data_IF_192654122936
#
_entry.id   IF_192654122936
#
_cell.length_a   1.000
_cell.length_b   1.000
_cell.length_c   1.000
_cell.angle_alpha   90.00
_cell.angle_beta   90.00
_cell.angle_gamma   90.00
#
_symmetry.space_group_name_H-M   'P 1'
#
loop_
_entity.id
_entity.type
_entity.pdbx_description
1 polymer ?
#
# COMPACT_ATOMS: atom_id res chain seq x y z
N UNK A 1 19.45 10.07 13.93
CA UNK A 1 20.26 9.53 12.92
C UNK A 1 20.04 8.31 12.30
N UNK A 2 20.39 7.16 12.16
CA UNK A 2 19.68 5.84 11.99
C UNK A 2 19.76 4.85 13.03
N UNK A 3 19.94 5.46 14.27
CA UNK A 3 19.69 4.31 15.39
C UNK A 3 18.16 3.51 15.90
N UNK A 4 16.94 4.44 14.76
CA UNK A 4 16.03 3.63 14.81
C UNK A 4 15.46 2.23 14.44
N UNK A 5 17.08 2.40 13.19
CA UNK A 5 16.68 1.02 12.34
C UNK A 5 18.37 0.40 12.15
N UNK A 6 18.70 0.30 13.03
CA UNK A 6 20.14 -0.42 13.50
C UNK A 6 18.93 -1.75 14.02
N UNK A 7 18.27 -2.39 14.40
CA UNK A 7 17.68 -3.51 14.53
C UNK A 7 17.74 -4.22 12.93
N UNK A 8 16.96 -3.86 12.09
CA UNK A 8 16.48 -3.63 10.95
C UNK A 8 18.11 -4.05 9.63
N UNK A 9 18.82 -2.68 9.88
CA UNK A 9 19.95 -3.08 9.54
C UNK A 9 20.64 -4.96 9.86
N UNK A 10 20.63 -5.05 11.17
CA UNK A 10 21.34 -6.13 11.30
C UNK A 10 20.67 -7.35 11.40
N UNK A 11 19.08 -7.18 11.21
CA UNK A 11 18.58 -8.56 10.31
C UNK A 11 18.92 -8.76 8.92
N UNK A 12 19.04 -7.63 8.11
CA UNK A 12 19.22 -7.74 6.91
C UNK A 12 20.37 -8.12 6.43
N UNK A 13 21.77 -8.09 7.01
CA UNK A 13 23.01 -8.05 6.95
C UNK A 13 23.62 -9.46 7.62
N UNK A 14 22.71 -10.30 8.44
CA UNK A 14 22.79 -11.13 9.11
C UNK A 14 21.75 -12.53 8.36
N UNK A 15 21.28 -12.27 7.25
CA UNK A 15 20.30 -13.02 6.66
C UNK A 15 21.56 -13.97 5.25
N UNK A 16 21.72 -15.08 5.67
CA UNK A 16 22.62 -15.66 5.13
C UNK A 16 22.05 -16.82 3.64
N UNK A 17 20.83 -16.55 3.31
CA UNK A 17 20.13 -17.14 2.17
C UNK A 17 19.57 -15.64 1.40
N UNK A 18 19.14 -15.98 0.64
CA UNK A 18 18.02 -15.29 0.02
C UNK A 18 16.77 -15.45 0.64
N UNK A 19 16.22 -16.85 0.59
CA UNK A 19 15.14 -17.26 1.40
C UNK A 19 14.91 -15.86 2.86
N UNK A 20 16.05 -16.28 3.81
CA UNK A 20 16.39 -15.86 4.59
C UNK A 20 16.15 -14.04 5.06
N UNK A 21 16.91 -13.89 3.99
CA UNK A 21 16.53 -12.08 3.44
C UNK A 21 15.54 -11.44 3.15
N UNK A 22 14.59 -12.68 2.60
CA UNK A 22 12.96 -11.98 1.86
C UNK A 22 11.74 -12.36 3.04
N UNK A 23 12.60 -13.13 4.43
CA UNK A 23 11.61 -13.21 5.47
C UNK A 23 11.88 -12.31 6.12
N UNK A 24 13.14 -11.37 6.60
CA UNK A 24 13.46 -10.66 7.13
C UNK A 24 12.40 -9.05 6.45
N UNK A 25 12.88 -8.92 4.71
CA UNK A 25 11.87 -7.88 3.66
C UNK A 25 10.32 -8.16 4.31
N UNK A 26 9.65 -9.70 4.64
CA UNK A 26 8.36 -9.33 5.21
C UNK A 26 8.20 -9.19 6.32
N UNK A 27 9.03 -9.63 7.49
CA UNK A 27 8.62 -8.41 8.93
C UNK A 27 8.89 -7.38 8.65
N UNK A 28 9.96 -6.64 7.84
CA UNK A 28 9.59 -5.61 7.75
C UNK A 28 8.69 -4.97 7.51
N UNK A 29 7.29 -5.73 6.36
CA UNK A 29 6.56 -5.20 5.88
C UNK A 29 5.22 -4.96 6.88
N UNK A 30 5.65 -5.31 7.89
CA UNK A 30 4.80 -5.70 9.40
C UNK A 30 4.51 -3.99 9.98
N UNK A 31 5.84 -3.04 9.85
CA UNK A 31 6.24 -1.73 9.91
C UNK A 31 5.83 -0.95 9.08
N UNK A 32 5.29 -1.25 7.99
CA UNK A 32 4.63 -0.51 6.48
C UNK A 32 6.00 -0.46 5.74
N UNK A 33 7.02 -0.97 5.99
CA UNK A 33 7.97 -0.99 4.81
C UNK A 33 8.13 -2.08 3.60
N UNK A 34 7.68 -1.47 2.45
CA UNK A 34 7.47 -2.21 1.06
C UNK A 34 8.27 -3.04 1.18
N UNK A 35 7.44 -4.29 0.62
CA UNK A 35 8.57 -6.24 0.37
C UNK A 35 8.36 -5.83 -0.99
N UNK A 36 8.23 -6.96 -1.26
CA UNK A 36 8.04 -7.42 -2.75
C UNK A 36 6.76 -7.73 -3.22
N UNK A 37 5.66 -7.96 -2.55
CA UNK A 37 4.40 -8.56 -2.50
C UNK A 37 3.79 -7.17 -1.46
N UNK A 38 1.92 -7.08 -1.44
CA UNK A 38 1.42 -6.51 -0.99
C UNK A 38 0.45 -7.82 -0.63
N UNK A 39 0.05 -8.20 0.34
CA UNK A 39 -0.91 -9.06 0.64
C UNK A 39 -2.26 -8.35 1.49
N UNK A 40 -3.27 -7.98 1.41
CA UNK A 40 -4.49 -7.55 1.83
C UNK A 40 -5.93 -8.39 1.90
N UNK A 41 -6.64 -8.01 3.15
CA UNK A 41 -7.65 -8.25 2.73
C UNK A 41 -8.93 -7.38 2.39
N UNK A 42 -9.57 -8.00 1.15
CA UNK A 42 -10.66 -7.12 0.14
C UNK A 42 -11.94 -7.73 0.19
N UNK A 43 -12.71 -7.57 -0.48
CA UNK A 43 -14.17 -7.90 -0.47
C UNK A 43 -14.24 -8.81 -1.26
N UNK A 44 -14.51 -10.39 -1.40
CA UNK A 44 -14.45 -11.14 -2.32
C UNK A 44 -15.57 -10.98 -3.84
N UNK A 45 -14.61 -10.62 -4.68
CA UNK A 45 -15.41 -10.30 -6.31
C UNK A 45 -17.07 -11.46 -6.22
N UNK A 46 -16.20 -12.59 -6.20
CA UNK A 46 -17.25 -13.96 -6.19
C UNK A 46 -18.59 -14.38 -4.95
N UNK A 47 -18.18 -13.50 -4.04
CA UNK A 47 -18.70 -13.37 -2.83
C UNK A 47 -18.67 -11.68 -1.89
N UNK A 48 -19.23 -11.05 -2.98
CA UNK A 48 -19.21 -9.50 -2.32
C UNK A 48 -19.68 -9.58 -0.95
N UNK A 49 -20.16 -10.37 -0.19
CA UNK A 49 -20.50 -10.16 1.32
C UNK A 49 -19.13 -10.44 2.44
N UNK A 50 -18.40 -10.77 1.59
CA UNK A 50 -17.15 -11.63 2.64
C UNK A 50 -15.46 -11.11 2.24
N UNK A 51 -14.51 -10.87 3.33
CA UNK A 51 -13.77 -10.43 2.85
C UNK A 51 -12.60 -11.52 2.08
N UNK A 52 -12.07 -11.53 1.57
CA UNK A 52 -10.73 -12.60 1.60
C UNK A 52 -9.42 -12.14 1.05
N UNK A 53 -8.18 -12.60 0.98
CA UNK A 53 -6.99 -12.20 1.07
C UNK A 53 -6.66 -12.17 -0.76
N UNK A 54 -5.98 -11.05 -1.05
CA UNK A 54 -5.35 -11.04 -2.07
C UNK A 54 -4.21 -10.04 -2.40
N UNK A 55 -3.60 -11.01 -3.19
CA UNK A 55 -1.96 -10.06 -3.38
C UNK A 55 -2.16 -9.46 -4.63
N UNK A 56 -1.30 -8.38 -4.49
CA UNK A 56 -1.12 -7.10 -5.38
C UNK A 56 0.48 -6.57 -5.51
N UNK A 57 0.83 -6.13 -6.69
CA UNK A 57 1.94 -5.54 -6.55
C UNK A 57 2.68 -4.66 -5.35
N UNK A 58 3.72 -4.56 -5.44
CA UNK A 58 4.57 -4.18 -4.36
C UNK A 58 4.36 -2.46 -4.88
N UNK A 59 4.35 -1.45 -4.12
CA UNK A 59 4.52 -0.46 -4.40
C UNK A 59 5.71 0.19 -5.23
N UNK A 60 5.84 0.94 -5.62
CA UNK A 60 7.82 1.51 -6.36
C UNK A 60 7.54 2.93 -5.61
N UNK A 61 8.29 3.04 -5.59
CA UNK A 61 9.12 4.58 -5.35
C UNK A 61 8.28 5.71 -5.84
N UNK A 62 8.64 6.01 -7.39
CA UNK A 62 7.85 6.74 -8.32
C UNK A 62 6.85 6.01 -8.77
N UNK A 63 5.63 6.33 -9.24
CA UNK A 63 4.74 6.00 -10.09
C UNK A 63 5.11 5.10 -11.40
N UNK A 64 4.96 3.99 -11.96
CA UNK A 64 4.79 3.15 -12.77
C UNK A 64 5.26 3.49 -14.10
N UNK A 65 4.44 4.84 -14.84
CA UNK A 65 5.06 5.80 -16.07
C UNK A 65 6.29 6.12 -15.95
N UNK A 66 6.69 6.57 -14.80
CA UNK A 66 8.03 7.14 -15.00
C UNK A 66 9.35 5.64 -15.40
N UNK A 67 9.14 4.88 -14.85
CA UNK A 67 9.84 3.44 -15.40
C UNK A 67 10.21 3.10 -16.83
N UNK A 68 8.13 2.92 -17.28
CA UNK A 68 8.23 2.38 -17.91
C UNK A 68 7.84 3.58 -19.65
N UNK A 69 7.77 4.51 -19.20
CA UNK A 69 7.75 6.02 -20.64
C UNK A 69 9.05 6.06 -20.95
N UNK A 70 10.35 5.99 -21.61
CA UNK A 70 11.43 6.59 -22.25
C UNK A 70 11.36 8.33 -21.77
N UNK A 71 10.56 8.63 -22.19
CA UNK A 71 10.23 10.00 -22.15
C UNK A 71 10.14 10.57 -20.63
N UNK A 72 9.66 9.89 -19.25
CA UNK A 72 9.41 10.47 -18.38
C UNK A 72 10.24 10.02 -17.61
N UNK A 73 11.04 8.85 -17.89
CA UNK A 73 12.46 8.87 -17.45
C UNK A 73 13.37 9.23 -17.12
N UNK A 74 13.67 9.81 -18.51
CA UNK A 74 14.53 10.84 -19.18
C UNK A 74 14.60 12.61 -17.98
N UNK A 75 13.44 12.28 -17.53
CA UNK A 75 13.08 13.66 -16.76
C UNK A 75 13.08 13.44 -15.46
N UNK A 76 13.48 12.28 -15.09
CA UNK A 76 13.70 12.22 -13.37
C UNK A 76 15.07 11.21 -12.83
N UNK A 77 15.74 10.23 -14.30
CA UNK A 77 16.85 9.58 -13.90
C UNK A 77 17.82 10.12 -12.82
N UNK A 78 18.77 11.17 -13.84
CA UNK A 78 19.20 11.98 -12.84
C UNK A 78 19.38 12.18 -11.20
N UNK A 79 18.08 13.11 -11.41
CA UNK A 79 17.65 13.61 -9.60
C UNK A 79 17.51 12.52 -9.01
N UNK A 80 16.73 11.24 -9.59
CA UNK A 80 16.61 9.99 -9.07
C UNK A 80 17.64 9.08 -8.42
N UNK A 81 19.13 9.52 -9.32
CA UNK A 81 19.98 8.70 -8.84
C UNK A 81 20.64 9.44 -7.80
N UNK A 82 20.66 10.75 -7.62
CA UNK A 82 21.13 11.78 -6.76
C UNK A 82 20.76 11.30 -5.59
N UNK A 83 19.28 10.99 -5.40
CA UNK A 83 18.59 10.79 -4.18
C UNK A 83 18.69 9.54 -3.19
N UNK A 84 19.07 8.77 -4.46
CA UNK A 84 19.24 7.21 -3.93
C UNK A 84 21.02 6.91 -3.13
N UNK A 85 21.82 7.91 -4.02
CA UNK A 85 23.43 7.70 -3.33
C UNK A 85 23.39 9.05 -2.32
N UNK A 86 22.42 9.30 -2.02
CA UNK A 86 22.56 11.02 -0.76
C UNK A 86 21.99 9.81 0.43
N UNK A 87 20.95 9.19 0.03
CA UNK A 87 20.04 8.86 1.25
C UNK A 87 21.33 7.13 1.96
N UNK A 88 21.94 6.75 0.51
CA UNK A 88 22.93 5.52 0.96
C UNK A 88 23.78 5.82 2.14
N UNK A 89 24.42 7.43 1.51
CA UNK A 89 25.69 7.81 1.50
C UNK A 89 25.19 8.09 3.30
N UNK A 90 24.26 8.88 3.61
CA UNK A 90 23.69 9.19 5.10
C UNK A 90 23.23 7.78 5.23
N UNK A 91 23.00 7.20 5.20
CA UNK A 91 22.90 5.63 5.70
C UNK A 91 24.17 5.15 6.02
N UNK A 92 25.58 5.57 6.02
CA UNK A 92 26.71 5.09 5.96
C UNK A 92 27.55 4.23 5.09
N UNK A 93 26.63 4.08 3.47
CA UNK A 93 27.64 3.68 2.65
C UNK A 93 28.84 4.93 1.98
N UNK A 94 29.83 4.81 1.74
CA UNK A 94 30.88 4.86 1.25
C UNK A 94 30.47 5.49 -0.19
N UNK A 95 30.93 6.49 -0.31
CA UNK A 95 30.95 7.49 -2.07
C UNK A 95 30.70 5.75 -2.97
N UNK A 96 31.50 5.01 -3.12
CA UNK A 96 31.47 4.14 -3.72
C UNK A 96 30.81 2.75 -3.69
N UNK A 97 30.53 2.83 -2.81
CA UNK A 97 29.37 1.94 -2.17
C UNK A 97 28.27 2.51 -3.31
N UNK A 98 28.00 3.35 -2.33
CA UNK A 98 26.52 4.08 -2.90
C UNK A 98 26.50 4.46 -4.67
N UNK A 99 27.49 4.45 -5.23
CA UNK A 99 27.74 4.64 -6.93
C UNK A 99 27.71 3.52 -7.27
N UNK A 100 27.58 2.13 -6.31
CA UNK A 100 27.65 1.11 -6.93
C UNK A 100 26.33 0.23 -6.95
N UNK A 101 25.71 0.64 -5.68
CA UNK A 101 24.32 0.56 -5.63
C UNK A 101 23.27 0.96 -6.26
N UNK A 102 23.31 2.32 -6.73
CA UNK A 102 22.02 2.91 -7.46
C UNK A 102 21.73 2.32 -8.58
N UNK A 103 22.78 1.80 -9.66
CA UNK A 103 22.11 1.67 -11.08
C UNK A 103 21.78 -0.48 -10.39
N UNK A 104 21.86 -0.80 -9.63
CA UNK A 104 21.19 -2.20 -8.95
C UNK A 104 20.04 -1.92 -8.77
N UNK A 105 19.81 -0.88 -7.60
CA UNK A 105 18.58 -0.65 -7.03
C UNK A 105 17.46 -0.21 -8.26
N UNK A 106 18.06 0.61 -9.15
CA UNK A 106 17.39 1.76 -10.33
C UNK A 106 17.44 0.79 -11.32
N UNK A 107 17.59 -0.70 -11.83
CA UNK A 107 17.37 -1.77 -12.85
C UNK A 107 16.31 -2.90 -11.88
N UNK A 108 16.43 -2.79 -10.67
CA UNK A 108 15.43 -3.47 -10.18
C UNK A 108 14.24 -3.31 -10.22
N UNK A 109 14.01 -2.19 -9.58
CA UNK A 109 12.62 -1.09 -9.97
C UNK A 109 12.00 -1.57 -11.50
N UNK A 110 13.10 -0.87 -12.70
CA UNK A 110 12.49 -0.91 -13.94
C UNK A 110 11.77 -1.86 -14.35
N UNK A 111 13.03 -3.31 -13.93
CA UNK A 111 12.28 -4.96 -14.03
C UNK A 111 11.30 -4.94 -13.62
N UNK A 112 11.00 -4.57 -12.48
CA UNK A 112 9.32 -4.92 -11.69
C UNK A 112 8.14 -3.68 -12.03
N UNK A 113 8.65 -2.62 -12.42
CA UNK A 113 7.93 -1.83 -13.18
C UNK A 113 7.28 -2.44 -14.61
N UNK A 114 7.91 -3.10 -15.39
CA UNK A 114 8.14 -3.48 -16.47
C UNK A 114 7.17 -4.77 -16.50
N UNK A 115 6.54 -4.92 -15.97
CA UNK A 115 6.23 -6.16 -15.37
C UNK A 115 4.65 -6.50 -15.47
N UNK A 116 4.09 -5.13 -15.25
CA UNK A 116 3.02 -5.35 -15.20
C UNK A 116 2.43 -5.19 -16.69
N UNK A 117 1.19 -6.34 -17.25
CA UNK A 117 0.66 -5.38 -18.41
C UNK A 117 -0.48 -4.48 -17.91
N UNK A 118 -1.26 -3.90 -18.95
CA UNK A 118 -1.76 -2.31 -18.83
C UNK A 118 -2.97 -2.64 -18.00
N UNK A 119 -2.98 -1.36 -17.43
CA UNK A 119 -4.42 -1.61 -16.27
C UNK A 119 -5.43 -1.28 -17.15
N UNK A 120 -5.35 -1.25 -18.42
CA UNK A 120 -6.23 -1.42 -19.64
C UNK A 120 -7.09 -2.20 -19.39
N UNK A 121 -6.06 -4.21 -19.33
CA UNK A 121 -7.09 -5.30 -19.80
C UNK A 121 -7.43 -5.71 -18.55
N UNK A 122 -7.02 -5.47 -17.77
CA UNK A 122 -8.03 -5.44 -16.14
C UNK A 122 -9.80 -4.73 -16.10
N UNK A 123 -9.64 -4.04 -16.80
CA UNK A 123 -11.07 -3.40 -17.07
C UNK A 123 -12.12 -4.25 -18.02
N UNK A 124 -12.07 -4.95 -18.62
CA UNK A 124 -12.89 -5.72 -19.77
C UNK A 124 -12.89 -7.30 -20.37
N UNK A 125 -12.73 -7.36 -19.40
CA UNK A 125 -13.24 -9.11 -18.88
C UNK A 125 -14.27 -9.83 -18.04
N UNK A 126 -14.90 -10.32 -19.00
CA UNK A 126 -15.95 -11.10 -17.91
C UNK A 126 -15.75 -12.48 -18.11
N UNK A 127 -14.68 -12.60 -17.11
CA UNK A 127 -13.86 -13.92 -17.04
C UNK A 127 -13.50 -13.93 -15.21
N UNK A 128 -13.19 -15.20 -14.98
CA UNK A 128 -13.15 -15.06 -13.14
C UNK A 128 -12.47 -14.41 -13.04
N UNK A 129 -13.11 -13.82 -11.95
CA UNK A 129 -12.52 -12.79 -10.82
C UNK A 129 -10.89 -12.52 -10.73
N UNK A 130 -10.49 -13.59 -10.24
CA UNK A 130 -9.18 -14.49 -9.83
C UNK A 130 -8.77 -15.31 -10.22
N UNK A 131 -7.63 -15.89 -9.81
CA UNK A 131 -6.75 -17.34 -9.47
C UNK A 131 -6.15 -17.37 -7.94
N UNK A 132 -6.82 -18.28 -7.42
CA UNK A 132 -6.86 -18.67 -5.56
C UNK A 132 -5.54 -19.67 -5.86
N UNK A 133 -4.69 -19.64 -4.52
CA UNK A 133 -3.89 -20.74 -4.02
C UNK A 133 -4.00 -20.54 -3.00
N UNK A 134 -3.80 -22.28 -2.27
CA UNK A 134 -3.73 -22.10 -1.37
C UNK A 134 -2.77 -21.80 -0.43
N UNK A 135 -2.13 -21.17 0.62
CA UNK A 135 -0.51 -21.22 1.28
C UNK A 135 0.30 -22.08 1.12
N UNK A 136 -0.01 -22.81 1.16
CA UNK A 136 1.30 -24.55 1.24
C UNK A 136 1.50 -24.58 -0.92
N UNK A 137 0.58 -24.07 -1.65
CA UNK A 137 0.58 -24.04 -2.98
C UNK A 137 1.70 -22.75 -3.06
N UNK A 138 1.45 -22.00 -2.69
CA UNK A 138 2.11 -20.59 -2.89
C UNK A 138 3.42 -20.95 -2.24
N UNK A 139 3.47 -21.35 -1.40
CA UNK A 139 4.94 -21.32 -0.73
C UNK A 139 5.62 -22.21 -1.85
N UNK A 140 4.98 -23.44 -2.60
CA UNK A 140 5.78 -24.36 -3.23
C UNK A 140 6.52 -23.27 -4.81
N UNK A 141 5.10 -22.54 -5.28
CA UNK A 141 5.45 -21.89 -6.58
C UNK A 141 6.42 -21.16 -6.55
N UNK A 142 5.72 -19.68 -5.62
CA UNK A 142 6.36 -18.88 -5.04
C UNK A 142 7.27 -18.38 -3.37
N UNK A 143 7.93 -19.34 -3.23
CA UNK A 143 9.05 -19.81 -2.10
C UNK A 143 9.54 -18.29 -1.87
N UNK A 144 10.27 -17.62 -2.74
CA UNK A 144 10.68 -16.58 -2.76
C UNK A 144 10.17 -15.31 -2.36
N UNK A 145 9.03 -15.09 -3.10
CA UNK A 145 8.22 -13.98 -3.15
C UNK A 145 6.84 -14.02 -2.17
N UNK A 146 5.90 -14.75 -2.24
CA UNK A 146 4.62 -15.16 -1.03
C UNK A 146 4.99 -16.10 -0.34
N UNK A 147 5.25 -17.22 -0.53
CA UNK A 147 5.68 -17.82 0.59
C UNK A 147 6.98 -17.29 1.82
N UNK A 148 8.03 -16.50 1.70
CA UNK A 148 8.41 -15.75 2.77
C UNK A 148 8.09 -14.81 3.25
N UNK A 149 7.12 -13.82 1.95
CA UNK A 149 5.72 -12.86 3.47
C UNK A 149 4.79 -13.47 4.25
N UNK A 150 4.15 -14.82 3.78
CA UNK A 150 2.99 -15.51 4.42
C UNK A 150 4.05 -16.23 5.82
N UNK A 151 5.25 -16.58 5.54
CA UNK A 151 5.92 -17.25 6.43
C UNK A 151 6.40 -15.78 7.84
N UNK A 152 6.47 -14.55 7.19
CA UNK A 152 6.95 -13.60 8.10
C UNK A 152 5.62 -13.50 9.11
N UNK A 153 4.58 -12.75 8.05
CA UNK A 153 3.46 -12.96 8.71
C UNK A 153 2.89 -13.99 9.84
N UNK A 154 3.27 -15.05 9.89
CA UNK A 154 2.82 -16.35 10.54
C UNK A 154 1.69 -17.45 10.38
N UNK A 155 1.54 -16.99 8.44
CA UNK A 155 0.47 -17.93 8.11
C UNK A 155 1.38 -19.13 8.37
N UNK A 156 0.32 -20.42 8.64
CA UNK A 156 1.17 -21.87 8.57
C UNK A 156 1.08 -22.10 6.78
N UNK A 157 2.38 -22.60 6.05
CA UNK A 157 1.92 -23.11 5.55
C UNK A 157 2.22 -24.55 4.67
N UNK A 158 2.34 -25.64 5.80
CA UNK A 158 2.58 -26.69 5.80
C UNK A 158 1.13 -26.86 5.16
N UNK A 159 1.52 -28.13 4.42
CA UNK A 159 0.25 -29.12 3.75
C UNK A 159 -0.72 -29.63 4.72
N UNK A 160 -2.20 -29.71 4.26
CA UNK A 160 -3.27 -29.70 5.27
C UNK A 160 -3.87 -28.81 6.28
N UNK A 161 -2.67 -27.62 6.56
CA UNK A 161 -3.04 -26.55 8.04
C UNK A 161 -3.72 -25.90 7.04
N UNK A 162 -4.90 -25.64 6.52
CA UNK A 162 -5.37 -24.88 6.03
C UNK A 162 -6.62 -25.02 6.17
N UNK A 163 -7.53 -24.13 6.50
CA UNK A 163 -9.10 -23.74 7.00
C UNK A 163 -9.76 -23.42 5.55
N UNK A 164 -10.66 -23.02 5.24
CA UNK A 164 -11.70 -23.09 4.14
C UNK A 164 -11.16 -21.52 3.22
N UNK A 165 -10.74 -20.43 4.15
CA UNK A 165 -10.35 -19.19 3.86
C UNK A 165 -9.07 -19.24 3.41
N UNK A 166 -8.29 -20.12 3.52
CA UNK A 166 -6.34 -19.93 3.63
C UNK A 166 -6.18 -20.72 2.23
N UNK A 167 -6.24 -19.57 1.09
CA UNK A 167 -5.92 -19.00 0.19
C UNK A 167 -5.60 -17.46 -0.18
N UNK A 168 -4.99 -17.38 -1.02
CA UNK A 168 -4.95 -15.76 -1.50
C UNK A 168 -5.14 -15.81 -3.10
N UNK A 169 -6.07 -14.90 -3.44
CA UNK A 169 -6.73 -14.28 -4.40
C UNK A 169 -5.69 -13.31 -5.80
N UNK A 170 -5.48 -13.74 -7.20
CA UNK A 170 -4.39 -13.05 -7.81
C UNK A 170 -5.04 -12.75 -9.01
N UNK A 171 -5.65 -11.41 -9.54
CA UNK A 171 -5.97 -10.71 -10.31
C UNK A 171 -5.15 -11.19 -11.81
N UNK A 172 -3.72 -11.11 -11.49
CA UNK A 172 -2.94 -11.25 -12.84
C UNK A 172 -1.91 -12.22 -11.93
N UNK A 173 -1.36 -13.26 -12.77
CA UNK A 173 -0.16 -13.61 -11.76
C UNK A 173 1.35 -13.49 -12.69
N UNK A 174 1.25 -12.38 -13.77
CA UNK A 174 1.93 -12.20 -14.22
C UNK A 174 3.56 -11.59 -13.67
N UNK A 175 2.89 -10.71 -12.83
CA UNK A 175 3.63 -9.84 -11.49
C UNK A 175 4.59 -11.00 -10.77
N UNK A 176 3.62 -12.04 -10.35
CA UNK A 176 4.21 -12.76 -9.09
C UNK A 176 4.99 -13.61 -9.73
N UNK A 177 4.74 -14.49 -10.92
CA UNK A 177 5.72 -15.53 -11.92
C UNK A 177 7.23 -14.34 -11.96
N UNK A 178 7.14 -13.41 -12.81
CA UNK A 178 8.16 -13.20 -12.91
C UNK A 178 9.34 -12.03 -12.07
N UNK A 179 8.38 -11.52 -10.77
CA UNK A 179 8.81 -10.92 -9.45
C UNK A 179 9.86 -12.35 -8.94
N UNK A 180 8.97 -13.57 -8.91
CA UNK A 180 9.78 -14.82 -8.16
C UNK A 180 10.82 -15.09 -8.92
N UNK A 181 11.19 -15.15 -10.32
CA UNK A 181 11.79 -15.50 -11.52
C UNK A 181 13.03 -14.38 -10.92
N UNK A 182 12.64 -13.29 -11.08
CA UNK A 182 13.60 -11.86 -10.77
C UNK A 182 14.81 -12.37 -9.60
N UNK A 183 13.64 -12.31 -8.28
CA UNK A 183 13.98 -12.68 -7.02
C UNK A 183 15.23 -13.92 -7.37
N UNK A 184 14.90 -14.54 -7.83
CA UNK A 184 15.76 -16.04 -7.94
C UNK A 184 17.38 -15.63 -8.63
N UNK A 185 17.16 -15.05 -9.45
CA UNK A 185 18.27 -14.48 -10.44
C UNK A 185 19.42 -13.42 -9.78
N UNK A 186 18.49 -12.44 -8.52
CA UNK A 186 19.14 -11.48 -8.53
C UNK A 186 20.04 -12.22 -7.43
N UNK A 187 21.31 -11.83 -7.04
CA UNK A 187 22.13 -12.05 -6.01
C UNK A 187 21.82 -11.74 -4.66
N UNK A 188 22.37 -12.44 -3.94
CA UNK A 188 21.89 -11.91 -2.12
C UNK A 188 22.42 -10.76 -2.06
N UNK A 189 23.68 -10.18 -2.02
CA UNK A 189 24.37 -9.03 -2.02
C UNK A 189 23.57 -7.49 -2.48
N UNK A 190 23.19 -7.82 -4.16
CA UNK A 190 22.39 -7.05 -4.51
C UNK A 190 21.10 -6.81 -3.86
N UNK A 191 20.25 -8.37 -4.01
CA UNK A 191 18.65 -8.23 -2.74
C UNK A 191 19.16 -7.53 -1.36
N UNK A 192 20.19 -7.47 -0.90
CA UNK A 192 20.55 -6.96 0.68
C UNK A 192 20.88 -5.66 -0.11
N UNK A 193 21.23 -4.93 -0.50
CA UNK A 193 21.17 -3.42 -1.12
C UNK A 193 19.79 -2.98 -1.25
N UNK A 194 19.29 -3.63 -2.25
CA UNK A 194 17.76 -3.50 -2.51
C UNK A 194 16.85 -3.28 -0.96
N UNK A 195 16.89 -4.31 -0.03
CA UNK A 195 15.87 -3.98 1.04
C UNK A 195 16.52 -3.34 1.60
N UNK A 196 17.85 -3.38 1.77
CA UNK A 196 18.39 -1.71 3.18
C UNK A 196 17.91 -0.58 2.15
N UNK A 197 17.82 -0.46 0.95
CA UNK A 197 17.22 0.85 -0.05
C UNK A 197 15.92 1.05 0.51
N UNK A 198 14.91 -0.10 0.29
CA UNK A 198 13.78 0.15 0.59
C UNK A 198 13.44 0.37 1.93
N UNK A 199 14.16 0.10 3.29
CA UNK A 199 13.83 0.42 4.70
C UNK A 199 14.53 2.04 4.51
N UNK A 200 15.61 2.40 4.02
CA UNK A 200 16.24 3.89 4.20
C UNK A 200 15.04 4.69 3.11
N UNK A 201 14.48 4.47 2.41
CA UNK A 201 13.71 5.70 1.56
C UNK A 201 12.52 5.41 2.09
N UNK A 202 11.48 4.22 2.39
CA UNK A 202 10.45 4.11 3.55
C UNK A 202 10.49 5.00 4.70
N UNK A 203 11.60 5.04 5.65
CA UNK A 203 11.97 6.08 6.83
C UNK A 203 12.23 6.88 6.59
N UNK A 204 12.56 7.40 5.39
CA UNK A 204 13.43 8.57 5.01
C UNK A 204 12.62 10.47 5.67
N UNK A 205 11.67 10.38 5.53
CA UNK A 205 10.94 10.93 6.10
C UNK A 205 10.47 11.69 7.76
N UNK A 206 11.26 10.34 8.31
CA UNK A 206 11.04 10.57 9.64
C UNK A 206 12.39 9.55 10.60
N UNK A 207 13.44 10.36 9.55
CA UNK A 207 14.73 10.34 10.59
C UNK A 207 15.47 11.69 10.63
N UNK A 208 16.48 12.01 10.29
CA UNK A 208 17.07 13.26 10.65
C UNK A 208 16.73 14.44 9.50
N UNK A 209 16.75 15.30 9.74
CA UNK A 209 16.10 16.47 8.44
C UNK A 209 17.27 16.32 7.72
N UNK A 210 18.48 15.88 7.20
CA UNK A 210 19.19 15.56 6.38
C UNK A 210 18.11 14.31 5.47
N UNK A 211 17.88 13.66 5.77
CA UNK A 211 17.16 12.25 5.05
C UNK A 211 16.09 12.79 4.50
N UNK A 212 15.49 14.05 5.21
CA UNK A 212 13.87 14.70 5.62
C UNK A 212 14.08 15.58 3.62
N UNK A 213 15.09 16.23 3.81
CA UNK A 213 15.29 17.40 2.73
C UNK A 213 16.07 16.73 1.98
N UNK A 214 16.75 15.57 1.71
CA UNK A 214 16.82 14.55 0.55
C UNK A 214 15.70 14.03 -0.21
N UNK A 215 14.14 13.68 0.82
CA UNK A 215 13.98 12.97 -0.28
C UNK A 215 12.77 13.91 -0.44
N UNK A 216 12.49 15.36 0.32
CA UNK A 216 11.91 16.49 -0.17
C UNK A 216 12.37 17.15 -1.90
N UNK A 217 13.22 16.93 -1.98
CA UNK A 217 14.26 17.33 -3.47
C UNK A 217 13.97 16.78 -4.02
N UNK A 218 13.11 15.51 -4.21
CA UNK A 218 13.25 14.88 -5.17
C UNK A 218 11.79 14.70 -5.17
N UNK A 219 10.87 14.06 -4.21
CA UNK A 219 9.91 14.02 -4.62
C UNK A 219 8.70 15.04 -4.21
N UNK A 220 9.06 15.45 -3.22
CA UNK A 220 8.29 16.92 -3.01
C UNK A 220 8.77 18.20 -4.51
N UNK A 221 10.10 18.39 -4.23
CA UNK A 221 10.12 19.01 -5.56
C UNK A 221 10.20 18.78 -7.08
N UNK A 222 11.08 17.83 -7.01
CA UNK A 222 11.15 17.29 -8.34
C UNK A 222 9.85 16.59 -9.24
N UNK A 223 8.93 15.87 -8.43
CA UNK A 223 8.11 15.06 -8.95
C UNK A 223 6.42 15.93 -8.36
N UNK A 224 6.19 16.17 -7.42
CA UNK A 224 5.03 16.85 -7.08
C UNK A 224 5.07 18.68 -7.39
N UNK A 225 6.03 19.47 -7.91
CA UNK A 225 6.36 20.84 -8.53
C UNK A 225 6.17 21.50 -6.65
N UNK A 226 6.10 20.78 -5.86
CA UNK A 226 6.24 21.90 -4.65
C UNK A 226 7.33 23.08 -4.50
N UNK A 227 6.91 24.54 -3.80
CA UNK A 227 8.11 25.25 -3.91
C UNK A 227 8.82 25.33 -2.76
N UNK A 228 8.02 24.74 -1.82
CA UNK A 228 8.57 24.53 -0.26
C UNK A 228 8.81 23.26 0.41
N UNK A 229 9.37 23.18 1.20
CA UNK A 229 10.16 22.24 2.27
C UNK A 229 8.83 22.56 3.06
N UNK A 230 7.74 21.70 3.58
CA UNK A 230 6.74 21.70 4.36
C UNK A 230 7.42 21.70 6.02
N UNK A 231 6.73 22.88 6.44
CA UNK A 231 6.98 23.36 7.93
C UNK A 231 7.38 21.77 8.75
N UNK A 232 7.63 22.07 10.02
CA UNK A 232 7.58 20.45 10.66
C UNK A 232 6.48 20.20 11.05
N UNK A 233 5.58 21.69 12.06
CA UNK A 233 4.27 21.52 11.98
C UNK A 233 3.54 21.10 11.48
N UNK A 234 3.39 21.44 9.85
CA UNK A 234 2.69 20.79 8.55
C UNK A 234 2.81 19.76 8.40
N UNK A 235 4.36 19.06 8.65
CA UNK A 235 4.38 18.20 8.60
C UNK A 235 4.05 16.73 9.50
N UNK A 236 3.89 17.33 10.79
CA UNK A 236 3.47 16.74 11.68
C UNK A 236 1.97 16.46 11.68
N UNK A 237 1.33 17.36 11.31
CA UNK A 237 -0.14 17.52 11.10
C UNK A 237 -0.56 16.24 10.41
N UNK A 238 -0.14 16.62 9.06
CA UNK A 238 -0.34 15.82 8.00
C UNK A 238 0.12 13.87 8.23
N UNK A 239 1.40 14.08 8.44
CA UNK A 239 1.33 12.69 9.41
C UNK A 239 0.54 11.57 10.02
N UNK A 240 0.04 12.76 11.52
CA UNK A 240 -0.92 12.34 11.97
C UNK A 240 -1.95 11.94 11.41
N UNK A 241 -2.80 12.88 10.43
CA UNK A 241 -4.24 12.81 9.90
C UNK A 241 -3.83 11.17 8.81
N UNK A 242 -2.89 11.24 8.09
CA UNK A 242 -2.75 9.83 7.70
C UNK A 242 -2.51 9.02 8.52
N UNK A 243 -1.63 8.93 9.64
CA UNK A 243 -1.73 7.91 10.49
C UNK A 243 -3.18 7.23 11.42
N UNK A 244 -3.32 8.70 11.85
CA UNK A 244 -4.64 8.45 13.08
C UNK A 244 -6.13 9.33 12.09
N UNK A 245 -6.22 9.25 10.87
CA UNK A 245 -7.22 9.72 10.57
C UNK A 245 -8.44 9.60 11.05
N UNK A 246 -8.89 8.69 11.31
CA UNK A 246 -10.52 8.49 11.97
C UNK A 246 -10.18 8.87 13.52
N UNK A 247 -9.29 8.84 13.92
CA UNK A 247 -9.46 9.17 15.35
C UNK A 247 -9.19 11.05 15.70
N UNK A 248 -8.52 11.61 14.92
CA UNK A 248 -8.44 12.94 14.61
C UNK A 248 -10.11 13.31 14.04
N UNK A 249 -10.07 12.45 13.32
CA UNK A 249 -11.64 12.64 12.58
C UNK A 249 -12.95 12.71 13.40
N UNK A 250 -12.92 11.77 14.11
CA UNK A 250 -14.13 11.88 15.37
C UNK A 250 -14.52 13.45 16.06
N UNK A 251 -12.87 14.16 16.48
CA UNK A 251 -12.50 14.95 16.66
C UNK A 251 -13.38 15.90 16.00
N UNK A 252 -12.90 16.11 15.11
CA UNK A 252 -13.60 17.39 13.86
C UNK A 252 -15.12 17.06 13.49
N UNK A 253 -15.65 15.53 13.72
CA UNK A 253 -17.17 15.70 13.36
C UNK A 253 -17.64 16.10 14.73
N UNK A 254 -17.32 15.98 16.11
CA UNK A 254 -18.07 16.89 17.08
C UNK A 254 -17.95 18.26 17.11
N UNK A 255 -16.99 19.01 16.28
CA UNK A 255 -16.89 20.38 16.01
C UNK A 255 -17.91 20.89 15.40
N UNK A 256 -18.13 20.13 14.13
CA UNK A 256 -18.69 20.60 12.22
C UNK A 256 -19.49 19.56 12.14
N UNK A 257 -19.67 18.41 13.15
CA UNK A 257 -21.16 17.50 12.23
C UNK A 257 -22.22 17.92 12.60
N UNK A 258 -22.69 18.78 12.67
CA UNK A 258 -24.05 18.96 13.77
C UNK A 258 -25.16 18.06 13.32
N UNK A 259 -26.08 18.19 14.08
CA UNK A 259 -28.06 17.05 13.33
C UNK A 259 -28.36 17.91 12.00
N UNK A 260 -28.54 19.12 11.98
CA UNK A 260 -28.64 20.09 11.10
C UNK A 260 -27.77 19.70 9.29
N UNK A 261 -26.00 20.00 10.08
CA UNK A 261 -25.25 19.51 9.01
C UNK A 261 -26.24 18.46 8.21
N UNK A 262 -25.94 17.27 9.22
CA UNK A 262 -26.33 15.92 8.64
C UNK A 262 -27.53 15.64 8.06
N UNK A 263 -28.94 17.07 8.19
CA UNK A 263 -29.91 17.00 7.47
C UNK A 263 -29.86 17.28 6.63
N UNK A 264 -28.92 18.22 5.87
CA UNK A 264 -28.42 18.85 5.18
C UNK A 264 -27.72 18.26 3.90
N UNK A 265 -26.88 17.53 4.66
CA UNK A 265 -26.30 16.66 3.58
C UNK A 265 -27.08 15.35 2.93
N UNK A 266 -27.65 14.43 3.70
CA UNK A 266 -28.61 13.87 3.57
C UNK A 266 -29.79 14.23 2.70
N UNK A 267 -30.59 15.38 2.55
CA UNK A 267 -31.46 15.87 1.72
C UNK A 267 -30.80 16.06 0.56
N UNK A 268 -29.69 16.64 0.28
CA UNK A 268 -28.44 16.14 -0.90
C UNK A 268 -28.60 15.50 -1.52
N UNK A 269 -27.94 14.30 -0.69
CA UNK A 269 -27.57 13.04 -1.50
C UNK A 269 -29.17 12.94 -2.13
N UNK A 270 -30.39 12.70 -1.57
CA UNK A 270 -31.60 12.36 -1.67
C UNK A 270 -31.85 12.99 -3.42
N UNK A 271 -31.83 14.08 -3.54
CA UNK A 271 -31.88 14.92 -4.30
C UNK A 271 -31.04 14.77 -5.97
N UNK A 272 -29.96 14.50 -5.21
CA UNK A 272 -28.66 13.81 -6.46
C UNK A 272 -29.17 12.37 -7.24
N UNK A 273 -29.61 11.68 -6.45
CA UNK A 273 -29.93 10.43 -6.17
C UNK A 273 -31.52 10.79 -6.97
N UNK A 274 -32.84 11.43 -7.19
CA UNK A 274 -33.31 11.52 -7.38
C UNK A 274 -33.35 12.05 -8.79
N UNK A 275 -32.38 13.23 -8.99
CA UNK A 275 -31.86 13.89 -10.53
C UNK A 275 -31.18 12.62 -11.53
N UNK A 276 -30.40 11.60 -10.80
CA UNK A 276 -29.85 10.96 -11.60
C UNK A 276 -30.62 9.84 -11.77
N UNK A 277 -31.72 9.66 -10.97
CA UNK A 277 -33.16 8.21 -11.78
C UNK A 277 -33.95 9.15 -12.82
N UNK A 278 -33.93 10.23 -12.46
CA UNK A 278 -34.47 11.02 -13.55
C UNK A 278 -33.87 10.83 -15.15
N UNK A 279 -32.50 11.19 -14.57
CA UNK A 279 -31.38 11.55 -15.97
C UNK A 279 -31.29 9.49 -16.41
N UNK A 280 -31.17 8.84 -15.69
CA UNK A 280 -31.45 7.32 -16.14
C UNK A 280 -32.70 6.97 -16.95
N UNK A 281 -33.52 7.46 -16.25
CA UNK A 281 -35.34 7.32 -17.10
C UNK A 281 -35.57 8.41 -18.46
N UNK A 282 -34.44 9.15 -18.50
CA UNK A 282 -35.11 10.10 -19.74
C UNK A 282 -33.81 9.84 -21.02
N UNK A 283 -32.77 9.05 -20.38
CA UNK A 283 -31.62 9.20 -21.46
C UNK A 283 -32.11 8.41 -22.69
N UNK A 284 -31.69 8.53 -23.71
CA UNK A 284 -32.21 8.24 -25.50
C UNK A 284 -31.18 7.23 -25.82
N UNK A 285 -29.94 7.29 -25.10
CA UNK A 285 -28.96 6.30 -25.86
C UNK A 285 -29.39 4.85 -24.80
N UNK A 286 -29.85 5.07 -23.72
CA UNK A 286 -29.80 3.42 -23.32
C UNK A 286 -31.53 2.49 -23.34
N UNK A 287 -30.93 1.42 -23.93
CA UNK A 287 -32.01 0.57 -24.10
C UNK A 287 -32.90 0.25 -22.48
N UNK A 288 -33.79 -0.29 -23.10
CA UNK A 288 -34.88 -0.97 -21.59
C UNK A 288 -34.61 -1.78 -20.46
N UNK A 289 -33.60 -2.22 -21.10
CA UNK A 289 -32.94 -3.64 -20.17
C UNK A 289 -31.73 -2.85 -19.43
N UNK A 290 -30.79 -2.32 -19.82
CA UNK A 290 -29.95 -1.42 -19.77
C UNK A 290 -30.80 -0.20 -18.07
N UNK A 291 -31.57 0.48 -18.76
CA UNK A 291 -32.35 1.66 -18.20
C UNK A 291 -32.77 0.50 -16.76
N UNK A 292 -33.31 -0.40 -17.09
CA UNK A 292 -34.50 -1.07 -15.75
C UNK A 292 -32.93 -1.63 -14.59
N UNK A 293 -32.08 -1.96 -15.37
CA UNK A 293 -30.70 -2.34 -14.42
C UNK A 293 -30.01 -1.50 -13.71
N UNK A 294 -29.54 -0.32 -14.51
CA UNK A 294 -29.14 1.05 -13.81
C UNK A 294 -30.26 1.46 -12.72
N UNK A 295 -31.40 1.44 -12.71
CA UNK A 295 -32.54 2.09 -12.06
C UNK A 295 -32.24 1.01 -10.49
N UNK A 296 -32.60 -0.02 -10.90
CA UNK A 296 -32.18 -1.57 -9.57
C UNK A 296 -30.65 -0.96 -9.17
N UNK A 297 -30.10 -0.49 -9.54
CA UNK A 297 -28.30 -0.11 -9.39
C UNK A 297 -28.14 1.15 -8.13
N UNK A 298 -28.95 2.13 -8.79
CA UNK A 298 -29.06 2.92 -8.14
C UNK A 298 -30.36 2.89 -6.88
N UNK A 299 -31.26 2.40 -7.13
CA UNK A 299 -32.08 1.79 -5.68
C UNK A 299 -31.29 1.25 -4.91
N UNK A 300 -30.42 0.20 -4.87
CA UNK A 300 -28.99 -0.57 -3.82
C UNK A 300 -27.93 0.67 -3.46
N UNK A 301 -27.67 1.71 -4.10
CA UNK A 301 -26.87 2.75 -3.59
C UNK A 301 -27.17 3.15 -2.15
N UNK A 302 -25.96 2.53 -1.40
CA UNK A 302 -26.16 3.42 0.35
C UNK A 302 -24.86 4.38 -0.17
N UNK A 303 -25.00 5.69 0.56
CA UNK A 303 -24.57 6.83 0.93
C UNK A 303 -23.94 6.52 2.46
N UNK A 304 -22.98 7.30 2.66
CA UNK A 304 -22.40 7.56 4.03
C UNK A 304 -21.76 8.89 4.39
N UNK A 305 -21.99 8.81 5.17
CA UNK A 305 -21.67 10.56 6.07
C UNK A 305 -21.55 10.68 7.30
N UNK A 306 -20.60 11.88 7.39
CA UNK A 306 -20.21 12.04 8.55
C UNK A 306 -19.14 11.11 9.27
N UNK A 307 -18.58 10.71 8.76
CA UNK A 307 -17.45 9.68 9.20
C UNK A 307 -17.84 7.69 9.81
N UNK A 308 -16.94 7.04 10.22
CA UNK A 308 -17.70 5.84 10.54
C UNK A 308 -18.10 5.84 11.62
N UNK A 309 -19.01 5.35 11.96
CA UNK A 309 -19.68 4.96 12.99
C UNK A 309 -19.19 3.90 14.23
N UNK A 310 -18.12 3.25 13.46
CA UNK A 310 -16.98 2.61 14.70
C UNK A 310 -15.60 2.73 13.95
N UNK A 311 -15.37 3.99 14.53
CA UNK A 311 -13.53 4.40 14.14
C UNK A 311 -12.38 3.38 13.97
N UNK A 312 -11.64 3.32 13.48
CA UNK A 312 -10.38 2.77 14.27
C UNK A 312 -9.79 3.57 14.92
N UNK A 313 -9.69 2.41 16.24
CA UNK A 313 -9.52 2.90 17.74
C UNK A 313 -7.77 2.11 17.82
N UNK A 314 -7.01 2.24 18.72
CA UNK A 314 -5.84 2.12 19.23
C UNK A 314 -5.31 1.61 20.60
N UNK A 315 -6.37 1.05 21.40
CA UNK A 315 -6.52 0.81 22.89
C UNK A 315 -5.10 0.03 23.46
N UNK A 316 -4.85 -0.95 22.47
CA UNK A 316 -3.21 -1.37 23.14
C UNK A 316 -2.43 -0.42 22.69
N UNK A 317 -1.70 0.92 21.67
CA UNK A 317 -1.03 1.19 21.70
C UNK A 317 -0.63 2.47 22.86
N UNK A 318 0.98 2.28 23.28
CA UNK A 318 1.04 3.12 24.19
C UNK A 318 2.50 4.24 23.45
N UNK A 319 2.34 5.11 22.93
CA UNK A 319 3.08 5.87 22.50
C UNK A 319 4.19 6.46 23.24
N UNK A 320 5.33 6.98 22.47
CA UNK A 320 6.91 7.21 23.50
C UNK A 320 6.79 8.71 22.92
N UNK A 321 6.97 9.89 23.06
CA UNK A 321 7.47 11.05 22.78
C UNK A 321 8.44 11.12 22.07
N UNK A 322 9.39 9.98 22.50
CA UNK A 322 10.97 10.16 22.05
C UNK A 322 11.27 9.63 21.32
N UNK A 323 10.25 8.76 20.78
CA UNK A 323 10.01 7.00 19.33
C UNK A 323 9.68 7.46 18.40
N UNK A 324 9.47 8.53 17.75
CA UNK A 324 8.62 8.88 16.47
C UNK A 324 8.13 7.72 15.67
N UNK A 325 9.80 7.13 14.85
CA UNK A 325 9.66 6.37 13.82
C UNK A 325 8.95 5.06 14.42
N UNK A 326 9.62 4.17 15.88
CA UNK A 326 8.99 3.30 16.70
C UNK A 326 7.13 3.06 16.93
N UNK A 327 6.84 4.00 17.36
CA UNK A 327 5.17 4.52 17.31
C UNK A 327 4.61 4.45 15.92
N UNK A 328 5.25 5.02 14.83
CA UNK A 328 4.38 4.93 13.17
C UNK A 328 4.19 3.31 12.88
N UNK A 329 5.73 2.72 13.14
CA UNK A 329 5.56 1.14 13.29
C UNK A 329 4.11 0.39 13.91
N UNK A 330 4.09 0.68 14.92
CA UNK A 330 2.97 0.26 16.05
C UNK A 330 1.81 0.17 15.57
N UNK A 331 1.37 1.98 14.81
CA UNK A 331 0.40 1.75 14.15
C UNK A 331 0.56 1.40 13.16
N UNK A 332 0.83 1.03 12.13
CA UNK A 332 1.39 0.16 10.94
C UNK A 332 0.82 -1.44 11.53
N UNK A 333 1.53 -1.95 12.10
CA UNK A 333 1.34 -3.30 12.60
C UNK A 333 0.06 -3.32 13.09
N UNK A 334 -0.61 -2.90 13.98
CA UNK A 334 -1.88 -2.40 14.16
C UNK A 334 -3.00 -2.32 12.59
N UNK A 335 -2.52 -1.39 12.09
CA UNK A 335 -3.61 -1.67 10.54
C UNK A 335 -3.29 -2.89 9.98
N UNK A 336 -2.19 -3.34 9.57
CA UNK A 336 -1.77 -4.51 8.76
C UNK A 336 -2.37 -5.49 9.73
N UNK A 337 -2.39 -6.41 11.03
CA UNK A 337 -2.67 -6.98 11.38
C UNK A 337 -4.51 -7.21 11.29
N UNK A 338 -4.98 -5.45 12.02
CA UNK A 338 -6.31 -5.60 11.55
C UNK A 338 -6.92 -6.15 10.22
N UNK A 339 -6.34 -5.72 9.27
CA UNK A 339 -6.80 -5.90 7.86
C UNK A 339 -6.56 -7.42 7.57
N UNK A 340 -5.49 -7.80 8.11
CA UNK A 340 -5.42 -9.63 7.56
C UNK A 340 -6.63 -10.11 8.33
N UNK A 341 -6.83 -9.66 9.54
CA UNK A 341 -8.00 -10.27 10.55
C UNK A 341 -9.46 -10.50 9.48
N UNK A 342 -9.29 -9.34 9.11
CA UNK A 342 -10.75 -9.17 7.75
C UNK A 342 -11.50 -10.19 7.21
N UNK A 343 -10.10 -11.16 6.89
CA UNK A 343 -10.18 -13.19 6.17
C UNK A 343 -11.32 -13.69 6.77
N UNK A 344 -12.43 -14.02 5.92
CA UNK A 344 -13.65 -14.76 6.30
C UNK A 344 -14.44 -13.98 6.65
N UNK A 345 -14.49 -12.44 7.58
CA UNK A 345 -15.38 -11.94 7.91
C UNK A 345 -16.52 -10.97 6.88
N UNK A 346 -17.68 -10.88 7.24
CA UNK A 346 -18.52 -10.18 7.01
C UNK A 346 -17.69 -8.73 6.56
N UNK A 347 -18.13 -8.38 5.09
CA UNK A 347 -17.58 -6.88 4.62
C UNK A 347 -18.54 -6.00 5.35
N UNK A 348 -18.02 -4.86 6.17
CA UNK A 348 -18.31 -3.79 6.51
C UNK A 348 -18.79 -2.84 5.32
N UNK A 349 -20.75 -2.85 4.94
CA UNK A 349 -20.75 -1.99 4.17
C UNK A 349 -20.68 -0.56 4.55
N UNK A 350 -20.48 0.10 5.92
CA UNK A 350 -20.63 1.04 6.39
C UNK A 350 -19.04 1.63 6.64
N UNK A 351 -18.44 1.13 6.13
CA UNK A 351 -16.92 1.19 6.50
C UNK A 351 -16.25 2.45 5.63
N UNK A 352 -15.85 3.22 6.02
CA UNK A 352 -15.06 4.60 5.12
C UNK A 352 -14.14 3.94 4.46
N UNK A 353 -13.77 4.45 3.27
CA UNK A 353 -12.76 4.72 2.96
C UNK A 353 -11.30 5.37 2.86
N UNK A 354 -11.92 6.86 3.50
CA UNK A 354 -11.14 7.66 3.61
C UNK A 354 -11.47 8.39 5.39
N UNK A 355 -10.55 8.61 6.10
CA UNK A 355 -10.92 9.75 7.45
C UNK A 355 -11.76 10.79 6.78
N UNK A 356 -12.66 11.33 7.93
CA UNK A 356 -13.49 12.52 7.82
C UNK A 356 -13.40 13.96 7.40
N UNK A 357 -11.73 13.90 7.71
CA UNK A 357 -10.93 15.14 7.51
C UNK A 357 -10.23 15.15 6.41
N UNK A 358 -10.55 16.49 5.48
CA UNK A 358 -9.96 16.84 4.25
C UNK A 358 -10.40 18.16 3.92
#
# INVERSE_FOLDING_TARGET
GLTPLEDSFKAIRSANTTLDLLIVAGELSKNGIPAFVDIKSSFDDNDATKNALFGYRAPLPLDREYYTTPSKWETVEADYMVYISTVLQLAGYTTEQAAAAVPVIIRFEQTLAGVALSELEEKDADVPQYTAFTYSQLDQKYPLLVGSWLKAHGFDVRDQCGGSNDWVGFYSLNYFDTTEKLLKKTTLDNLRTIVEYKLIHASSNHLTPEFRTANWNFFGKKIEGKREEPSREKFCRDDTEYNLGDLLGQYFLDEVWSADTAKTADKLVKALKSSFSTGIATADWLDNSTRATAQTKLSKFVHLLGGPEKPQLYPTLTFDSKSYLNNRWQVSQVKIDTNLKLKGQPVDKRKFGRPPMR
#
